data_IF_927664312627
#
_entry.id   IF_927664312627
#
_cell.length_a   1.000
_cell.length_b   1.000
_cell.length_c   1.000
_cell.angle_alpha   90.00
_cell.angle_beta   90.00
_cell.angle_gamma   90.00
#
_symmetry.space_group_name_H-M   'P 1'
#
loop_
_entity.id
_entity.type
_entity.pdbx_description
1 polymer ?
#
# COMPACT_ATOMS: atom_id res chain seq x y z
N UNK A 1 14.09 5.25 6.64
CA UNK A 1 12.97 5.57 7.62
C UNK A 1 12.58 3.85 7.94
N UNK A 2 12.27 3.88 9.35
CA UNK A 2 12.28 2.59 9.75
C UNK A 2 10.71 1.89 9.63
N UNK A 3 11.06 0.77 9.21
CA UNK A 3 10.03 -0.39 9.31
C UNK A 3 10.30 -1.78 9.86
N UNK A 4 9.60 -2.01 10.84
CA UNK A 4 9.45 -3.30 11.26
C UNK A 4 9.13 -4.58 10.55
N UNK A 5 10.10 -5.65 10.88
CA UNK A 5 10.28 -6.68 10.18
C UNK A 5 8.48 -7.40 9.39
N UNK A 6 7.97 -7.21 10.22
CA UNK A 6 6.27 -7.74 9.87
C UNK A 6 5.49 -6.47 8.86
N UNK A 7 6.21 -5.53 8.63
CA UNK A 7 6.05 -4.31 7.82
C UNK A 7 6.48 -4.15 6.41
N UNK A 8 7.49 -5.02 6.35
CA UNK A 8 8.67 -4.75 5.13
C UNK A 8 7.41 -4.16 3.93
N UNK A 9 6.55 -5.23 3.61
CA UNK A 9 6.07 -5.46 2.51
C UNK A 9 5.62 -4.41 2.02
N UNK A 10 5.20 -3.41 3.42
CA UNK A 10 4.55 -1.74 2.95
C UNK A 10 5.77 -1.04 1.96
N UNK A 11 7.23 -1.59 1.66
CA UNK A 11 7.98 -0.56 0.84
C UNK A 11 8.43 -1.55 -0.55
N UNK A 12 8.57 -0.98 -1.56
CA UNK A 12 9.22 -0.83 -2.44
C UNK A 12 10.49 -0.40 -3.17
N UNK A 13 11.26 -0.99 -3.67
CA UNK A 13 12.95 -0.41 -4.16
C UNK A 13 13.76 -0.91 -2.88
N UNK A 14 14.95 -0.85 -3.21
CA UNK A 14 15.90 -1.37 -2.73
C UNK A 14 15.98 -1.06 -1.29
N UNK A 15 16.21 -1.96 -0.42
CA UNK A 15 16.82 -1.85 1.00
C UNK A 15 18.12 -1.02 1.23
N UNK A 16 18.82 -0.40 0.73
CA UNK A 16 19.94 -0.04 0.84
C UNK A 16 19.89 0.98 0.06
N UNK A 17 18.53 2.09 -0.40
CA UNK A 17 18.57 3.32 -1.24
C UNK A 17 18.80 4.40 -0.47
N UNK A 18 19.39 5.23 -0.94
CA UNK A 18 20.07 6.82 -0.17
C UNK A 18 19.01 7.58 0.16
N UNK A 19 17.73 7.46 -0.18
CA UNK A 19 16.69 8.35 0.23
C UNK A 19 15.24 6.89 -0.01
N UNK A 20 14.69 7.72 0.68
CA UNK A 20 12.85 7.44 1.10
C UNK A 20 12.16 8.27 1.17
N UNK A 21 11.07 7.98 0.18
CA UNK A 21 9.71 8.62 0.16
C UNK A 21 8.82 7.68 0.59
N UNK A 22 8.02 8.39 1.70
CA UNK A 22 6.81 7.94 2.66
C UNK A 22 5.57 8.24 1.68
N UNK A 23 4.49 7.63 1.50
CA UNK A 23 3.23 8.05 0.92
C UNK A 23 2.09 7.78 1.71
N UNK A 24 1.80 8.43 2.82
CA UNK A 24 0.01 8.44 3.40
C UNK A 24 -0.99 8.66 2.72
N UNK A 25 -1.43 7.04 2.75
CA UNK A 25 -2.48 7.06 1.93
C UNK A 25 -3.74 6.74 2.45
N UNK A 26 -5.11 7.19 2.42
CA UNK A 26 -6.37 6.53 2.40
C UNK A 26 -6.63 5.57 1.27
N UNK A 27 -7.38 4.22 1.38
CA UNK A 27 -7.71 3.66 -0.09
C UNK A 27 -9.39 4.29 -0.31
N UNK A 28 -9.72 4.70 0.38
CA UNK A 28 -11.08 5.31 0.38
C UNK A 28 -10.94 6.82 -0.33
N UNK A 29 -9.65 7.45 -0.19
CA UNK A 29 -9.59 8.88 -0.94
C UNK A 29 -9.48 9.25 -1.93
N UNK A 30 -10.12 10.03 -2.68
CA UNK A 30 -10.20 9.94 -4.60
C UNK A 30 -8.69 10.72 -4.61
N UNK A 31 -8.08 11.68 -4.03
CA UNK A 31 -6.60 11.94 -4.13
C UNK A 31 -5.79 11.09 -3.91
N UNK A 32 -5.72 10.20 -2.81
CA UNK A 32 -5.05 9.38 -2.32
C UNK A 32 -5.00 7.85 -3.42
N UNK A 33 -6.11 8.02 -4.22
CA UNK A 33 -6.09 6.88 -5.76
C UNK A 33 -5.34 7.34 -6.61
N UNK A 34 -5.94 8.99 -6.70
CA UNK A 34 -5.22 9.93 -7.66
C UNK A 34 -3.46 9.80 -7.56
N UNK A 35 -3.01 9.84 -6.85
CA UNK A 35 -1.90 10.03 -6.52
C UNK A 35 -1.24 8.48 -6.42
N UNK A 36 -1.51 7.65 -6.05
CA UNK A 36 -0.88 6.05 -6.20
C UNK A 36 -0.91 5.85 -7.23
N UNK A 37 -1.72 6.06 -8.27
CA UNK A 37 -2.07 5.60 -9.62
C UNK A 37 -1.15 6.89 -10.65
N UNK A 38 -0.94 7.79 -10.69
CA UNK A 38 0.15 8.38 -11.29
C UNK A 38 1.33 7.93 -10.41
N UNK A 39 1.67 8.24 -9.23
CA UNK A 39 3.12 7.16 -9.27
C UNK A 39 3.46 6.03 -9.75
N UNK A 40 1.95 5.30 -9.46
CA UNK A 40 2.43 3.99 -10.51
C UNK A 40 3.05 3.95 -11.85
N UNK A 41 2.12 5.08 -12.57
CA UNK A 41 2.42 4.98 -14.01
C UNK A 41 3.92 5.61 -14.48
N UNK A 42 4.02 6.63 -13.59
CA UNK A 42 5.02 7.75 -13.89
C UNK A 42 6.31 7.69 -13.39
N UNK A 43 5.78 7.29 -12.28
CA UNK A 43 7.56 7.28 -10.98
C UNK A 43 8.02 5.94 -11.19
N UNK A 44 7.51 4.62 -10.95
CA UNK A 44 8.05 3.28 -11.02
C UNK A 44 8.76 2.83 -11.84
N UNK A 45 8.41 3.33 -13.54
CA UNK A 45 9.49 3.25 -14.62
C UNK A 45 10.53 4.24 -14.85
N UNK A 46 10.66 4.91 -13.65
CA UNK A 46 12.03 5.76 -13.27
C UNK A 46 13.05 5.12 -12.20
N UNK A 47 12.28 4.15 -11.30
CA UNK A 47 12.98 3.68 -10.59
C UNK A 47 13.40 2.16 -10.74
N UNK A 48 12.51 1.68 -11.45
CA UNK A 48 12.39 0.03 -11.65
C UNK A 48 12.74 -0.09 -13.16
N UNK A 49 13.77 -1.22 -13.71
CA UNK A 49 14.03 -1.22 -14.75
C UNK A 49 15.59 -1.18 -15.61
N UNK A 50 16.19 -1.82 -16.29
CA UNK A 50 17.34 -1.94 -16.16
C UNK A 50 17.90 -0.51 -16.72
N UNK A 51 17.12 0.17 -17.50
CA UNK A 51 17.63 2.03 -18.04
C UNK A 51 16.61 2.67 -17.18
N UNK A 52 16.48 2.33 -15.79
CA UNK A 52 15.75 3.60 -14.40
C UNK A 52 16.54 4.73 -14.78
N UNK A 53 16.64 5.81 -14.19
CA UNK A 53 17.49 6.97 -14.23
C UNK A 53 17.73 6.73 -12.48
N UNK A 54 16.92 6.75 -11.63
CA UNK A 54 16.70 6.39 -10.36
C UNK A 54 17.33 5.18 -9.80
N UNK A 55 17.84 3.97 -10.85
CA UNK A 55 17.20 2.92 -10.35
C UNK A 55 18.11 2.54 -8.71
N UNK A 56 17.55 1.93 -7.83
CA UNK A 56 18.15 1.44 -6.59
C UNK A 56 18.40 2.63 -5.84
N UNK A 57 18.04 4.33 -6.17
CA UNK A 57 18.55 5.36 -5.82
C UNK A 57 17.39 5.83 -4.36
N UNK A 58 15.95 5.22 -5.06
CA UNK A 58 14.76 5.54 -3.81
C UNK A 58 14.05 4.57 -2.91
N UNK A 59 13.71 4.24 -2.14
CA UNK A 59 13.14 3.71 -1.51
C UNK A 59 11.70 4.17 -1.64
N UNK A 60 10.55 3.25 -1.84
CA UNK A 60 9.26 3.78 -1.57
C UNK A 60 8.43 3.25 -0.34
N UNK A 61 7.54 3.70 0.55
CA UNK A 61 6.96 3.12 1.78
C UNK A 61 5.75 3.72 1.61
N UNK A 62 4.73 3.17 0.86
CA UNK A 62 2.90 3.24 1.23
C UNK A 62 2.69 2.94 3.04
N UNK A 63 2.04 4.06 3.34
CA UNK A 63 1.50 4.41 4.42
C UNK A 63 0.46 3.48 4.72
N UNK A 64 -0.16 2.87 4.99
CA UNK A 64 -1.59 2.99 4.77
C UNK A 64 -2.14 4.28 6.39
N UNK A 65 -3.38 5.05 5.94
CA UNK A 65 -3.67 5.94 6.66
C UNK A 65 -4.89 6.32 6.78
N UNK A 66 -5.99 5.29 7.56
CA UNK A 66 -7.63 5.69 7.20
C UNK A 66 -8.06 6.60 7.90
N UNK A 67 -8.91 7.28 6.82
CA UNK A 67 -9.56 8.91 7.69
C UNK A 67 -11.07 8.80 8.41
N UNK A 68 -10.46 8.45 9.75
CA UNK A 68 -11.98 8.48 10.20
C UNK A 68 -13.34 8.77 10.19
N UNK A 69 -13.55 9.82 8.75
CA UNK A 69 -14.67 9.85 8.23
C UNK A 69 -15.18 9.31 7.52
N UNK A 70 -14.38 8.50 6.87
CA UNK A 70 -14.61 7.44 5.59
C UNK A 70 -14.62 6.10 6.17
N UNK A 71 -16.25 5.62 6.04
CA UNK A 71 -16.82 4.73 7.32
C UNK A 71 -15.76 3.33 7.16
N UNK A 72 -15.68 2.97 5.38
CA UNK A 72 -15.08 1.33 5.26
C UNK A 72 -14.08 1.73 5.01
N UNK A 73 -12.56 2.35 5.25
CA UNK A 73 -12.00 3.12 5.18
C UNK A 73 -10.83 2.01 6.56
N UNK A 74 -11.10 1.86 7.36
CA UNK A 74 -10.08 0.45 8.12
C UNK A 74 -10.37 -0.80 7.64
N UNK A 75 -11.49 -1.32 7.03
CA UNK A 75 -11.77 -2.33 6.84
C UNK A 75 -11.36 -2.58 5.21
N UNK A 76 -10.89 -1.45 4.58
CA UNK A 76 -9.78 -1.66 3.52
C UNK A 76 -8.27 -1.61 4.00
N UNK A 77 -7.67 -1.01 4.98
CA UNK A 77 -6.56 -1.10 5.65
C UNK A 77 -5.95 -2.42 6.55
N UNK A 78 -7.23 -2.82 6.71
CA UNK A 78 -7.36 -4.15 7.77
C UNK A 78 -6.86 -5.79 6.36
N UNK A 79 -7.39 -5.12 5.62
CA UNK A 79 -7.58 -6.05 4.32
C UNK A 79 -5.57 -5.97 3.59
N UNK A 80 -5.32 -4.64 3.67
CA UNK A 80 -4.37 -4.84 2.78
C UNK A 80 -3.35 -4.99 3.88
N UNK A 81 -3.12 -4.65 4.90
CA UNK A 81 -2.04 -4.99 5.51
C UNK A 81 -2.10 -6.57 6.11
N UNK A 82 -3.59 -7.05 5.84
CA UNK A 82 -3.53 -8.63 5.74
C UNK A 82 -2.35 -9.07 4.93
N UNK A 83 -2.92 -8.59 3.48
CA UNK A 83 -1.93 -9.06 2.61
C UNK A 83 -0.23 -8.95 2.69
N UNK A 84 -0.02 -8.00 3.27
CA UNK A 84 1.35 -7.43 3.82
C UNK A 84 2.02 -8.24 4.90
N UNK A 85 1.00 -9.15 5.68
CA UNK A 85 1.65 -10.13 6.58
C UNK A 85 1.73 -11.28 5.81
N UNK A 86 0.61 -11.50 4.84
CA UNK A 86 0.61 -12.86 4.01
C UNK A 86 1.94 -13.08 2.93
N UNK A 87 2.49 -12.07 2.75
CA UNK A 87 3.62 -11.96 1.55
C UNK A 87 4.93 -11.37 1.98
N UNK A 88 4.72 -11.62 3.24
CA UNK A 88 6.39 -11.21 3.61
C UNK A 88 7.35 -12.22 3.47
N UNK A 89 7.18 -13.56 3.14
CA UNK A 89 8.07 -15.08 2.93
C UNK A 89 8.91 -14.63 2.02
N UNK A 90 9.58 -14.03 0.99
CA UNK A 90 10.22 -13.55 -0.15
C UNK A 90 10.69 -12.14 -0.11
N UNK A 91 11.41 -11.88 0.71
CA UNK A 91 12.10 -10.61 0.92
C UNK A 91 12.54 -9.88 -0.64
N UNK A 92 12.76 -10.26 -1.56
CA UNK A 92 13.49 -9.85 -2.86
C UNK A 92 12.48 -9.28 -3.47
N UNK A 93 11.16 -10.40 -3.33
CA UNK A 93 9.74 -10.20 -3.94
C UNK A 93 8.70 -8.76 -3.72
N UNK A 94 9.51 -8.51 -2.31
CA UNK A 94 8.73 -6.80 -1.51
C UNK A 94 9.27 -6.03 -2.62
N UNK A 95 10.37 -5.63 -3.02
CA UNK A 95 11.69 -4.43 -3.34
C UNK A 95 10.76 -4.63 -4.80
N UNK A 96 9.96 -4.94 -5.48
CA UNK A 96 9.96 -5.13 -7.27
C UNK A 96 8.35 -4.98 -6.94
N UNK A 97 7.97 -4.08 -7.36
CA UNK A 97 6.44 -3.80 -7.52
C UNK A 97 5.59 -4.30 -8.30
N UNK A 98 6.49 -5.34 -9.33
CA UNK A 98 5.46 -6.66 -9.99
C UNK A 98 5.37 -7.96 -9.28
N UNK A 99 6.14 -7.78 -8.04
CA UNK A 99 5.88 -9.05 -6.84
C UNK A 99 5.64 -8.40 -5.80
N UNK A 100 5.76 -7.24 -5.14
CA UNK A 100 5.05 -7.14 -4.33
C UNK A 100 3.63 -7.40 -4.17
N UNK A 101 2.70 -8.09 -3.41
CA UNK A 101 1.93 -8.65 -3.16
C UNK A 101 0.64 -7.03 -2.48
N UNK A 102 1.20 -6.70 -1.91
CA UNK A 102 1.49 -5.02 -0.88
C UNK A 102 0.74 -4.31 -2.02
N UNK A 103 1.51 -3.95 -2.78
CA UNK A 103 1.89 -2.95 -3.42
C UNK A 103 0.96 -3.03 -4.79
N UNK A 104 0.94 -4.17 -5.62
CA UNK A 104 -0.30 -4.56 -6.61
C UNK A 104 -1.85 -4.50 -5.76
N UNK A 105 -1.77 -4.91 -4.47
CA UNK A 105 -3.50 -4.90 -4.03
C UNK A 105 -3.46 -3.77 -3.51
N UNK A 106 -2.78 -3.11 -2.98
CA UNK A 106 -2.74 -1.18 -2.89
C UNK A 106 -3.59 -0.67 -4.28
N UNK A 107 -2.78 -1.12 -5.54
CA UNK A 107 -3.28 -0.28 -6.80
C UNK A 107 -4.44 -0.65 -6.99
N UNK A 108 -4.73 -1.99 -6.75
CA UNK A 108 -6.26 -2.18 -7.13
C UNK A 108 -7.57 -1.80 -5.82
N UNK A 109 -7.30 -1.58 -4.61
CA UNK A 109 -7.96 -1.01 -3.68
C UNK A 109 -8.06 0.24 -4.44
N UNK A 110 -7.05 1.00 -4.52
CA UNK A 110 -7.22 2.61 -5.57
C UNK A 110 -8.40 2.52 -6.48
N UNK A 111 -8.26 1.17 -7.28
CA UNK A 111 -8.47 1.32 -8.70
C UNK A 111 -10.13 1.03 -8.67
N UNK A 112 -10.55 0.63 -7.65
CA UNK A 112 -11.88 -0.09 -7.21
C UNK A 112 -12.62 0.91 -6.18
N UNK A 113 -11.51 2.02 -5.30
CA UNK A 113 -11.80 3.01 -4.27
C UNK A 113 -13.55 3.02 -4.34
N UNK A 114 -14.22 3.82 -5.72
CA UNK A 114 -15.73 4.19 -5.45
C UNK A 114 -17.06 3.11 -5.01
N UNK A 115 -16.29 1.74 -5.46
CA UNK A 115 -16.99 0.66 -4.82
C UNK A 115 -17.42 0.38 -3.26
N UNK A 116 -16.59 1.33 -2.38
CA UNK A 116 -16.46 1.05 -1.44
C UNK A 116 -16.83 2.54 -0.64
N UNK A 117 -17.49 3.74 -0.93
CA UNK A 117 -17.44 4.99 -0.86
C UNK A 117 -18.58 4.69 0.04
N UNK A 118 -18.87 5.60 0.89
CA UNK A 118 -19.74 5.30 1.97
C UNK A 118 -21.42 5.12 1.19
N UNK A 119 -21.99 5.89 0.48
CA UNK A 119 -22.95 5.41 -0.55
C UNK A 119 -23.29 4.31 -0.57
N UNK A 120 -22.54 3.64 -1.32
CA UNK A 120 -22.09 2.21 -2.23
C UNK A 120 -22.21 1.01 -0.92
N UNK A 121 -20.96 1.50 0.02
CA UNK A 121 -21.20 0.58 1.27
C UNK A 121 -22.43 0.54 2.46
N UNK A 122 -23.54 1.68 2.24
CA UNK A 122 -24.48 2.19 3.26
C UNK A 122 -25.16 0.78 3.94
N UNK A 123 -25.16 -0.08 3.29
CA UNK A 123 -26.40 -1.17 3.41
C UNK A 123 -25.24 -2.73 3.72
N UNK A 124 -24.13 -2.77 3.82
CA UNK A 124 -23.16 -3.68 3.94
C UNK A 124 -22.83 -3.74 5.48
N UNK A 125 -23.14 -4.64 5.90
CA UNK A 125 -22.49 -4.70 7.37
C UNK A 125 -20.59 -5.54 7.00
N UNK A 126 -19.87 -5.10 7.92
CA UNK A 126 -18.29 -5.45 8.11
C UNK A 126 -17.86 -6.87 7.66
N UNK A 127 -18.71 -7.77 7.59
CA UNK A 127 -18.34 -8.96 7.71
C UNK A 127 -18.51 -9.46 5.95
N UNK A 128 -19.29 -8.40 5.51
CA UNK A 128 -19.48 -8.65 4.30
C UNK A 128 -19.09 -7.78 3.10
N UNK A 129 -18.32 -6.47 3.91
CA UNK A 129 -17.19 -5.70 3.15
C UNK A 129 -15.91 -6.67 2.83
N UNK A 130 -15.70 -7.34 3.87
CA UNK A 130 -14.29 -8.48 4.26
C UNK A 130 -14.47 -9.54 3.38
N UNK A 131 -15.68 -9.93 3.57
CA UNK A 131 -15.64 -11.21 2.21
C UNK A 131 -15.17 -10.89 1.21
N UNK A 132 -15.93 -9.66 0.71
CA UNK A 132 -16.15 -8.85 -0.62
C UNK A 132 -14.84 -8.23 -1.07
N UNK A 133 -14.09 -8.17 0.47
CA UNK A 133 -12.31 -7.98 0.08
C UNK A 133 -11.64 -8.63 -0.20
N UNK A 134 -11.85 -10.57 0.95
CA UNK A 134 -11.22 -11.10 0.19
C UNK A 134 -11.29 -11.68 -1.03
N UNK A 135 -12.47 -11.81 -1.47
CA UNK A 135 -12.81 -11.98 -3.31
C UNK A 135 -11.71 -11.15 -4.14
N UNK A 136 -11.94 -9.44 -3.81
CA UNK A 136 -11.22 -8.99 -4.37
C UNK A 136 -9.34 -9.60 -4.30
N UNK A 137 -8.99 -9.44 -3.41
CA UNK A 137 -7.42 -10.32 -3.01
C UNK A 137 -7.73 -11.54 -4.14
N UNK A 138 -8.27 -12.70 -3.96
CA UNK A 138 -8.15 -13.49 -4.47
C UNK A 138 -7.83 -13.39 -6.27
N UNK A 139 -8.80 -12.24 -6.74
CA UNK A 139 -9.34 -11.93 -8.12
C UNK A 139 -7.63 -11.46 -8.28
N UNK A 140 -7.15 -10.45 -7.73
CA UNK A 140 -5.84 -9.86 -8.17
C UNK A 140 -4.60 -10.41 -7.82
N UNK A 141 -4.49 -11.48 -6.66
CA UNK A 141 -3.02 -11.96 -6.92
C UNK A 141 -3.45 -12.90 -7.21
N UNK A 142 -4.67 -13.68 -6.90
CA UNK A 142 -4.55 -15.64 -8.08
C UNK A 142 -5.03 -15.59 -9.43
N UNK A 143 -6.63 -15.09 -9.46
CA UNK A 143 -7.06 -15.61 -10.98
C UNK A 143 -6.65 -14.67 -11.97
N UNK A 144 -6.55 -13.18 -11.75
CA UNK A 144 -6.12 -12.65 -12.70
C UNK A 144 -4.22 -13.18 -13.49
N UNK A 145 -3.54 -13.18 -11.85
CA UNK A 145 -2.32 -13.52 -12.21
C UNK A 145 -1.91 -15.13 -12.90
N UNK A 146 -2.92 -16.02 -12.53
CA UNK A 146 -2.91 -17.31 -13.66
C UNK A 146 -3.55 -16.84 -15.26
N UNK A 147 -4.40 -15.68 -15.50
CA UNK A 147 -4.90 -14.91 -16.70
C UNK A 147 -4.14 -14.76 -17.44
N UNK A 148 -2.61 -13.82 -17.04
CA UNK A 148 -1.98 -13.58 -16.94
C UNK A 148 -0.29 -14.12 -17.72
N UNK A 149 -0.88 -15.25 -16.95
CA UNK A 149 0.69 -16.82 -16.93
C UNK A 149 1.76 -16.33 -16.46
N UNK A 150 1.37 -15.47 -15.16
CA UNK A 150 2.69 -14.83 -14.57
C UNK A 150 2.15 -16.07 -13.48
N UNK A 151 4.23 -16.08 -12.63
CA UNK A 151 4.20 -16.87 -11.70
C UNK A 151 3.09 -16.39 -10.77
N UNK A 152 2.89 -17.05 -9.75
CA UNK A 152 2.05 -16.91 -8.29
C UNK A 152 2.92 -15.38 -7.77
N UNK A 153 1.82 -14.94 -7.41
CA UNK A 153 2.28 -13.57 -6.17
C UNK A 153 2.59 -14.05 -4.95
N UNK A 154 1.59 -14.79 -4.17
CA UNK A 154 1.80 -15.57 -2.74
C UNK A 154 1.43 -16.78 -3.00
N UNK A 155 2.60 -17.48 -2.46
CA UNK A 155 2.32 -19.09 -2.43
C UNK A 155 2.01 -18.98 -0.62
N UNK A 156 1.29 -20.08 -0.95
CA UNK A 156 0.61 -20.89 0.69
C UNK A 156 0.59 -22.02 0.68
N UNK A 157 1.40 -22.80 1.68
CA UNK A 157 1.34 -24.26 2.40
C UNK A 157 -0.40 -24.53 2.38
N UNK A 158 -0.86 -25.19 1.75
CA UNK A 158 -2.40 -25.92 1.82
C UNK A 158 -3.00 -24.90 2.44
N UNK A 159 -3.40 -23.49 2.22
CA UNK A 159 -4.52 -22.69 2.89
C UNK A 159 -4.50 -21.79 1.66
N UNK A 160 -5.94 -22.22 1.22
CA UNK A 160 -5.97 -21.07 -0.22
C UNK A 160 -5.96 -19.35 0.35
N UNK A 161 -5.82 -18.78 -0.50
CA UNK A 161 -5.38 -17.32 -0.18
C UNK A 161 -6.09 -16.44 0.79
N UNK A 162 -7.66 -16.64 -0.10
CA UNK A 162 -8.83 -16.25 0.32
C UNK A 162 -9.02 -16.35 1.57
N UNK A 163 -8.65 -17.79 2.07
CA UNK A 163 -8.82 -18.61 3.73
C UNK A 163 -7.95 -17.65 4.28
N UNK A 164 -6.51 -18.14 3.98
CA UNK A 164 -5.65 -17.14 4.23
C UNK A 164 -6.04 -15.49 5.05
N UNK A 165 -6.30 -14.28 4.05
CA UNK A 165 -6.99 -12.99 4.37
C UNK A 165 -7.94 -13.33 5.38
N UNK A 166 -9.11 -13.91 5.56
CA UNK A 166 -10.21 -13.63 6.17
C UNK A 166 -9.66 -14.30 7.51
N UNK A 167 -8.73 -15.26 7.99
CA UNK A 167 -7.69 -15.74 9.51
C UNK A 167 -7.31 -14.73 9.77
N UNK A 168 -7.08 -13.55 9.05
CA UNK A 168 -6.41 -12.35 9.85
C UNK A 168 -7.50 -11.02 9.58
N UNK A 169 -8.13 -11.22 9.18
CA UNK A 169 -9.36 -10.02 9.18
C UNK A 169 -10.80 -10.27 9.67
N UNK A 170 -10.61 -11.59 10.46
CA UNK A 170 -11.88 -11.99 10.80
C UNK A 170 -12.04 -11.60 12.34
N UNK A 171 -13.09 -10.37 12.89
CA UNK A 171 -13.24 -10.26 14.12
C UNK A 171 -13.52 -11.49 15.17
N UNK A 172 -13.12 -11.47 16.22
CA UNK A 172 -12.81 -12.38 16.90
C UNK A 172 -14.60 -12.52 17.73
N UNK A 173 -14.87 -13.57 18.01
CA UNK A 173 -16.21 -13.64 19.08
C UNK A 173 -16.13 -13.02 20.24
N UNK A 174 -15.12 -12.76 20.79
CA UNK A 174 -14.84 -12.48 21.91
C UNK A 174 -14.71 -11.19 22.24
N UNK A 175 -15.88 -10.21 22.45
CA UNK A 175 -16.25 -8.92 22.92
C UNK A 175 -15.57 -7.75 22.01
N UNK A 176 -14.55 -7.14 22.60
CA UNK A 176 -13.75 -5.74 22.13
C UNK A 176 -11.95 -6.50 21.56
N UNK A 177 -11.78 -7.75 21.29
CA UNK A 177 -10.73 -8.24 20.53
C UNK A 177 -9.96 -7.60 19.70
N UNK A 178 -11.29 -7.75 18.98
CA UNK A 178 -11.26 -7.00 17.10
C UNK A 178 -10.62 -8.28 16.31
N UNK A 179 -9.86 -8.26 14.92
CA UNK A 179 -9.32 -8.83 13.90
C UNK A 179 -7.50 -8.97 14.49
N UNK A 180 -7.42 -9.97 13.78
CA UNK A 180 -5.46 -9.95 14.32
C UNK A 180 -4.71 -9.13 13.33
N UNK A 181 -5.41 -8.72 12.60
CA UNK A 181 -4.51 -7.86 12.27
C UNK A 181 -4.25 -5.96 12.55
N UNK A 182 -5.19 -6.05 13.78
CA UNK A 182 -5.29 -4.58 14.26
C UNK A 182 -4.40 -4.29 14.95
N UNK A 183 -3.73 -4.86 15.38
CA UNK A 183 -1.95 -4.27 16.15
C UNK A 183 -1.56 -3.82 14.94
N UNK A 184 -1.24 -3.97 13.93
CA UNK A 184 -0.67 -3.39 12.34
C UNK A 184 -1.75 -2.00 11.89
N UNK A 185 -2.90 -2.12 11.89
CA UNK A 185 -3.57 -0.68 11.91
C UNK A 185 -3.32 0.08 12.56
N UNK A 186 -2.70 -0.36 14.16
CA UNK A 186 -2.98 1.15 15.79
C UNK A 186 -1.32 0.89 15.12
N UNK A 187 -0.25 0.56 14.90
CA UNK A 187 1.14 0.95 14.58
C UNK A 187 0.89 1.64 12.96
N UNK A 188 0.47 2.22 11.80
CA UNK A 188 0.68 2.72 11.15
C UNK A 188 -0.48 3.96 11.20
N UNK A 189 -1.27 3.91 12.11
CA UNK A 189 -1.91 4.91 12.81
C UNK A 189 -0.95 5.52 13.71
N UNK A 190 -0.10 4.98 14.44
CA UNK A 190 0.29 5.37 15.54
C UNK A 190 1.56 6.17 14.66
N UNK A 191 2.49 5.90 14.00
CA UNK A 191 3.38 6.38 13.20
C UNK A 191 3.09 7.65 12.41
N UNK A 192 2.00 7.43 11.67
CA UNK A 192 1.09 8.56 11.31
C UNK A 192 0.60 10.11 12.47
N UNK A 193 0.27 9.79 13.18
CA UNK A 193 0.07 11.20 14.22
C UNK A 193 1.25 11.65 14.92
N UNK A 194 2.32 10.20 15.16
CA UNK A 194 3.78 10.82 15.50
C UNK A 194 4.24 11.68 14.47
N UNK A 195 4.10 11.41 13.33
CA UNK A 195 4.52 13.37 12.12
C UNK A 195 3.45 13.93 11.68
N UNK A 196 2.02 14.12 12.51
CA UNK A 196 1.45 15.03 12.27
C UNK A 196 0.34 14.86 11.04
N UNK A 197 0.24 13.74 10.56
CA UNK A 197 0.09 13.47 9.18
C UNK A 197 -1.82 13.70 9.93
N UNK A 198 -2.19 14.69 9.29
CA UNK A 198 -3.97 14.69 9.13
C UNK A 198 -4.44 14.60 7.77
N UNK A 199 -3.88 14.69 6.68
CA UNK A 199 -4.54 14.94 5.29
C UNK A 199 -4.05 13.53 4.58
N UNK A 200 -4.87 13.02 3.82
CA UNK A 200 -4.33 12.31 2.57
C UNK A 200 -4.70 12.61 1.43
N UNK A 201 -3.51 12.48 0.53
CA UNK A 201 -2.26 12.28 0.26
C UNK A 201 -1.69 12.94 1.33
N UNK A 202 -0.57 12.72 2.23
CA UNK A 202 0.66 13.60 2.53
C UNK A 202 1.87 12.55 2.31
N UNK A 203 2.88 13.09 1.67
CA UNK A 203 4.07 12.89 1.37
C UNK A 203 5.28 13.15 2.33
N UNK A 204 6.62 12.17 2.91
CA UNK A 204 7.67 12.17 3.59
C UNK A 204 8.84 12.50 2.36
N UNK A 205 9.92 12.95 2.30
CA UNK A 205 10.72 12.85 2.05
C UNK A 205 12.11 12.95 3.04
N UNK A 206 12.73 11.47 2.87
CA UNK A 206 13.55 11.12 4.13
C UNK A 206 12.84 11.45 5.51
N UNK A 207 12.10 11.01 6.14
CA UNK A 207 10.99 11.46 6.96
C UNK A 207 10.49 12.92 7.51
N UNK A 208 10.75 13.68 6.91
CA UNK A 208 10.26 15.09 6.61
C UNK A 208 8.99 15.20 6.15
N UNK A 209 8.13 15.97 6.49
CA UNK A 209 7.26 16.05 5.65
C UNK A 209 7.72 17.16 4.31
N UNK A 210 6.84 16.78 2.46
CA UNK A 210 7.21 17.11 1.53
C UNK A 210 6.20 17.68 0.98
N UNK A 211 5.54 19.10 1.54
CA UNK A 211 4.40 19.77 1.05
C UNK A 211 3.91 19.78 -0.61
N UNK A 212 5.37 19.94 -1.29
CA UNK A 212 5.69 20.24 -2.78
C UNK A 212 4.81 18.94 -3.59
N UNK A 213 5.06 18.06 -3.16
CA UNK A 213 3.85 16.78 -3.61
C UNK A 213 2.87 17.00 -3.30
N UNK A 214 2.55 16.88 -4.94
CA UNK A 214 1.01 16.74 -4.81
C UNK A 214 -0.04 15.42 -5.94
N UNK A 215 -0.97 15.17 -5.15
CA UNK A 215 -1.66 14.17 -6.15
C UNK A 215 -2.22 14.24 -7.18
N UNK A 216 -1.74 15.50 -7.80
CA UNK A 216 -1.82 15.69 -9.01
C UNK A 216 -0.53 16.21 -9.93
N UNK A 217 0.49 15.26 -9.29
CA UNK A 217 1.62 15.75 -10.11
C UNK A 217 2.16 14.80 -11.45
N UNK A 218 2.16 15.88 -12.24
CA UNK A 218 2.54 15.38 -13.72
C UNK A 218 3.77 14.28 -13.49
N UNK A 219 3.93 13.58 -14.81
CA UNK A 219 6.00 12.54 -14.72
C UNK A 219 6.61 13.73 -14.87
N UNK A 220 6.57 14.76 -15.21
CA UNK A 220 7.65 15.31 -15.43
C UNK A 220 7.59 16.49 -14.18
N UNK A 221 6.73 16.59 -13.20
CA UNK A 221 6.83 17.24 -11.81
C UNK A 221 7.76 16.20 -11.07
N UNK A 222 7.00 15.10 -11.12
CA UNK A 222 7.81 13.79 -10.66
C UNK A 222 9.23 13.42 -11.21
N UNK A 223 9.32 13.90 -12.03
CA UNK A 223 10.72 13.84 -12.68
C UNK A 223 11.51 14.68 -12.27
N UNK A 224 11.41 15.99 -12.49
CA UNK A 224 12.25 17.67 -11.81
C UNK A 224 12.36 17.49 -10.15
N UNK A 225 11.58 16.65 -9.71
CA UNK A 225 11.44 17.05 -8.02
C UNK A 225 12.58 15.65 -7.67
N UNK A 226 12.89 14.23 -8.41
CA UNK A 226 13.62 13.33 -8.36
C UNK A 226 14.88 14.10 -8.62
N UNK A 227 15.16 14.42 -9.84
CA UNK A 227 16.39 14.87 -10.09
C UNK A 227 17.02 16.15 -9.36
N UNK A 228 15.89 16.87 -8.71
CA UNK A 228 16.53 17.77 -7.77
C UNK A 228 16.49 17.05 -6.40
N UNK A 229 16.18 15.92 -5.88
CA UNK A 229 16.39 16.02 -4.54
C UNK A 229 17.73 14.86 -4.80
N UNK A 230 17.65 13.79 -5.76
CA UNK A 230 18.79 13.00 -5.75
C UNK A 230 19.77 13.32 -6.05
N UNK A 231 20.04 14.21 -6.91
CA UNK A 231 21.33 14.47 -7.85
C UNK A 231 21.68 15.83 -6.50
N UNK A 232 21.18 16.58 -6.00
CA UNK A 232 21.51 17.54 -5.70
C UNK A 232 22.21 17.11 -3.90
N UNK A 233 22.04 15.57 -3.89
CA UNK A 233 22.72 14.56 -2.79
C UNK A 233 24.42 14.44 -3.28
N UNK A 234 24.65 14.08 -4.19
CA UNK A 234 26.04 14.16 -4.68
C UNK A 234 27.17 15.38 -4.11
N UNK A 235 26.63 16.68 -3.35
CA UNK A 235 27.63 17.30 -2.45
C UNK A 235 27.40 17.02 -0.90
#
# INVERSE_FOLDING_TARGET
MALPKELQALAIGSVTASHVLELYVDYLCPFSAKMLTNFHNNVVPLLFGEQAPFKDQLRVIVRPYPQTWHASSPLLHETALAVARISLRDQLALQDPERNAFWIFSQALMKENERWFDAPARSKNPDQIRAELATLVVNVLGEDVRKAKKAPIVELDGLPLGQAVRSWTRVSDEGNTGSKIVPDLKYVTKIGRQNGIHVTPTALWNGVVEPSISSSFSKEDWQKFLEERIDKAKY
#
